data_IF_165436815675
#
_entry.id   IF_165436815675
#
_cell.length_a   1.000
_cell.length_b   1.000
_cell.length_c   1.000
_cell.angle_alpha   90.00
_cell.angle_beta   90.00
_cell.angle_gamma   90.00
#
_symmetry.space_group_name_H-M   'P 1'
#
loop_
_entity.id
_entity.type
_entity.pdbx_description
1 polymer ?
#
# COMPACT_ATOMS: atom_id res chain seq x y z
N UNK A 1 -11.79 -0.45 17.55
CA UNK A 1 -10.36 0.12 15.85
C UNK A 1 -9.77 0.86 16.60
N UNK A 2 -8.65 0.55 16.20
CA UNK A 2 -7.22 0.79 16.33
C UNK A 2 -7.22 2.24 15.91
N UNK A 3 -6.91 3.52 16.87
CA UNK A 3 -6.71 4.89 16.03
C UNK A 3 -5.04 5.08 14.98
N UNK A 4 -5.61 5.42 14.15
CA UNK A 4 -4.59 5.92 13.61
C UNK A 4 -3.99 7.75 13.46
N UNK A 5 -2.89 8.02 14.35
CA UNK A 5 -2.67 9.38 13.60
C UNK A 5 -1.58 9.59 13.11
N UNK A 6 -2.10 10.41 11.79
CA UNK A 6 -0.97 10.71 10.61
C UNK A 6 -0.89 11.82 10.60
N UNK A 7 0.22 12.59 10.13
CA UNK A 7 0.22 13.82 9.90
C UNK A 7 -0.23 14.16 7.93
N UNK A 8 -1.59 14.91 8.13
CA UNK A 8 -2.47 15.22 7.01
C UNK A 8 -1.44 16.08 5.96
N UNK A 9 -1.73 15.57 4.37
CA UNK A 9 -1.02 16.08 2.90
C UNK A 9 -1.85 17.32 2.53
N UNK A 10 -1.25 18.24 1.38
CA UNK A 10 -1.68 19.05 0.70
C UNK A 10 -2.02 18.78 -0.62
N UNK A 11 -1.90 17.56 -0.61
CA UNK A 11 -1.93 17.11 -2.24
C UNK A 11 -3.17 17.91 -3.00
N UNK A 12 -4.15 17.45 -2.27
CA UNK A 12 -5.63 18.43 -3.06
C UNK A 12 -5.48 19.97 -3.46
N UNK A 13 -4.06 20.79 -2.59
CA UNK A 13 -4.26 22.22 -3.31
C UNK A 13 -3.57 22.03 -4.54
N UNK A 14 -2.21 21.58 -4.66
CA UNK A 14 -1.56 21.00 -5.45
C UNK A 14 -1.74 20.22 -7.16
N UNK A 15 -2.74 19.32 -6.60
CA UNK A 15 -3.40 18.66 -7.50
C UNK A 15 -3.99 20.15 -8.31
N UNK A 16 -4.90 20.88 -7.91
CA UNK A 16 -5.68 22.12 -9.14
C UNK A 16 -4.35 22.50 -9.44
N UNK A 17 -3.26 22.84 -9.44
CA UNK A 17 -2.61 23.54 -10.08
C UNK A 17 -2.06 22.57 -11.52
N UNK A 18 -2.72 21.41 -11.72
CA UNK A 18 -2.37 20.53 -12.84
C UNK A 18 -3.54 20.35 -13.56
N UNK A 19 -3.55 20.35 -15.14
CA UNK A 19 -4.86 19.97 -15.98
C UNK A 19 -4.72 18.48 -15.54
N UNK A 20 -6.18 18.08 -15.31
CA UNK A 20 -6.38 16.46 -15.44
C UNK A 20 -7.16 16.02 -16.23
N UNK A 21 -7.03 14.58 -16.28
CA UNK A 21 -8.23 13.82 -16.85
C UNK A 21 -8.88 12.93 -16.27
N UNK A 22 -9.82 13.33 -16.16
CA UNK A 22 -11.19 12.48 -15.73
C UNK A 22 -11.18 11.17 -15.83
N UNK A 23 -11.39 10.50 -15.05
CA UNK A 23 -11.71 8.69 -15.13
C UNK A 23 -12.74 8.18 -15.96
N UNK A 24 -12.54 7.26 -16.63
CA UNK A 24 -13.30 6.56 -17.39
C UNK A 24 -14.13 5.52 -16.58
N UNK A 25 -13.42 5.07 -15.90
CA UNK A 25 -13.94 3.84 -15.40
C UNK A 25 -13.16 3.91 -13.50
N UNK A 26 -13.87 3.16 -12.63
CA UNK A 26 -13.51 3.31 -11.43
C UNK A 26 -11.95 2.53 -10.67
N UNK A 27 -11.27 2.83 -10.14
CA UNK A 27 -9.72 2.76 -9.74
C UNK A 27 -9.57 2.61 -8.64
N UNK A 28 -9.09 1.03 -8.69
CA UNK A 28 -8.88 0.85 -7.05
C UNK A 28 -7.79 0.16 -6.62
N UNK A 29 -7.02 0.99 -5.64
CA UNK A 29 -5.73 0.98 -5.70
C UNK A 29 -5.37 0.24 -3.98
N UNK A 30 -5.77 -1.28 -4.41
CA UNK A 30 -5.33 -1.91 -3.19
C UNK A 30 -3.72 -2.06 -2.63
N UNK A 31 -3.54 -2.82 -1.97
CA UNK A 31 -2.18 -3.26 -1.13
C UNK A 31 -2.44 -4.53 0.22
N UNK A 32 -1.15 -5.29 -0.19
CA UNK A 32 -0.97 -5.52 1.45
C UNK A 32 -0.62 -4.20 2.19
N UNK A 33 -1.06 -4.48 3.57
CA UNK A 33 -1.02 -3.23 4.47
C UNK A 33 0.57 -3.10 4.58
N UNK A 34 1.08 -2.02 4.76
CA UNK A 34 2.78 -1.30 4.40
C UNK A 34 3.33 -1.81 3.44
N UNK A 35 2.74 -1.80 2.30
CA UNK A 35 3.55 -2.31 0.87
C UNK A 35 3.28 -0.99 0.25
N UNK A 36 2.98 0.54 0.64
CA UNK A 36 3.72 1.68 0.69
C UNK A 36 2.05 2.06 -0.61
N UNK A 37 0.88 2.07 0.38
CA UNK A 37 -0.54 2.59 -0.33
C UNK A 37 -0.63 3.37 -0.29
N UNK A 38 0.23 4.31 0.47
CA UNK A 38 -0.14 5.76 0.47
C UNK A 38 0.56 6.82 -0.34
N UNK A 39 2.38 5.78 -0.75
CA UNK A 39 2.96 6.35 -2.26
C UNK A 39 1.91 6.46 -3.61
N UNK A 40 1.68 5.07 -3.95
CA UNK A 40 1.08 4.88 -5.24
C UNK A 40 -0.56 5.35 -4.91
N UNK A 41 -1.48 6.26 -3.79
CA UNK A 41 -2.21 6.61 -3.64
C UNK A 41 -1.98 8.18 -4.00
N UNK A 42 -0.82 8.94 -3.38
CA UNK A 42 -0.25 10.20 -3.40
C UNK A 42 -0.10 10.09 -4.79
N UNK A 43 0.79 9.44 -5.39
CA UNK A 43 1.39 9.59 -7.35
C UNK A 43 0.52 9.37 -7.86
N UNK A 44 -1.22 8.68 -8.02
CA UNK A 44 -2.33 8.69 -8.45
C UNK A 44 -3.25 9.65 -8.37
N UNK A 45 -3.32 10.69 -7.48
CA UNK A 45 -4.24 11.77 -6.90
C UNK A 45 -3.41 12.85 -7.44
N UNK A 46 -2.36 12.89 -7.87
CA UNK A 46 -1.73 14.01 -8.72
C UNK A 46 -2.24 13.71 -10.00
N UNK A 47 -2.60 12.98 -10.81
CA UNK A 47 -3.26 12.58 -12.44
C UNK A 47 -4.90 12.58 -12.52
N UNK A 48 -5.67 12.03 -11.10
CA UNK A 48 -6.96 12.46 -11.10
C UNK A 48 -7.24 13.92 -10.63
N UNK A 49 -8.66 14.01 -11.05
CA UNK A 49 -9.34 15.55 -10.55
C UNK A 49 -9.98 15.20 -9.03
N UNK A 50 -9.52 15.93 -8.41
CA UNK A 50 -9.82 15.79 -6.55
C UNK A 50 -11.43 15.22 -6.56
N UNK A 51 -12.58 15.68 -7.05
CA UNK A 51 -13.33 15.77 -6.97
C UNK A 51 -13.92 13.49 -7.79
N UNK A 52 -13.16 13.21 -8.10
CA UNK A 52 -12.77 12.05 -8.62
C UNK A 52 -12.22 11.44 -7.51
N UNK A 53 -11.69 12.38 -6.67
CA UNK A 53 -10.89 10.72 -5.22
C UNK A 53 -11.95 10.53 -4.13
N UNK A 54 -11.96 9.47 -4.00
CA UNK A 54 -12.68 8.77 -2.92
C UNK A 54 -12.01 9.03 -1.61
N UNK A 55 -12.12 10.09 -0.75
CA UNK A 55 -11.58 10.21 0.74
C UNK A 55 -12.13 9.46 1.87
N UNK A 56 -13.86 9.25 1.58
CA UNK A 56 -14.02 9.00 2.65
C UNK A 56 -13.85 7.87 3.41
N UNK A 57 -12.80 6.65 3.13
CA UNK A 57 -12.45 5.79 4.10
C UNK A 57 -11.41 5.01 2.93
N UNK A 58 -10.62 4.03 4.00
CA UNK A 58 -9.53 2.69 3.53
C UNK A 58 -10.72 1.59 3.26
N UNK A 59 -10.98 1.42 2.17
CA UNK A 59 -12.27 0.41 1.91
C UNK A 59 -11.22 -1.03 2.46
N UNK A 60 -11.87 -1.61 3.18
CA UNK A 60 -11.50 -3.43 3.77
C UNK A 60 -13.27 -3.43 3.84
N UNK A 61 -13.04 -4.81 4.40
CA UNK A 61 -14.57 -5.72 4.27
C UNK A 61 -15.15 -5.12 5.17
N UNK A 62 -14.93 -4.74 6.84
CA UNK A 62 -15.85 -4.47 7.66
C UNK A 62 -16.88 -3.22 6.81
N UNK A 63 -16.28 -2.54 6.24
CA UNK A 63 -16.85 -1.44 6.12
C UNK A 63 -17.50 -1.42 4.22
N UNK A 64 -17.30 -2.51 3.56
CA UNK A 64 -17.20 -2.22 1.97
C UNK A 64 -18.75 -1.83 1.50
N UNK A 65 -19.43 -2.53 2.14
CA UNK A 65 -20.94 -2.33 1.93
C UNK A 65 -21.35 -0.77 1.93
N UNK A 66 -20.96 -0.39 3.00
CA UNK A 66 -21.10 1.21 3.61
C UNK A 66 -20.39 1.63 2.21
N UNK A 67 -19.35 1.54 1.29
CA UNK A 67 -18.75 2.21 0.75
C UNK A 67 -18.69 1.47 -1.43
N UNK A 68 -19.44 1.01 -0.77
CA UNK A 68 -19.72 0.42 -2.55
C UNK A 68 -19.75 1.25 -3.79
N UNK A 69 -20.39 3.04 -3.49
CA UNK A 69 -20.10 3.90 -4.13
C UNK A 69 -18.67 4.35 -4.82
N UNK A 70 -17.85 3.79 -4.27
CA UNK A 70 -16.35 3.84 -4.81
C UNK A 70 -16.14 3.26 -5.81
N UNK A 71 -16.75 2.05 -6.56
CA UNK A 71 -16.51 1.40 -7.46
C UNK A 71 -18.09 1.89 -8.31
N UNK A 72 -18.18 2.87 -8.35
CA UNK A 72 -19.75 3.17 -9.42
C UNK A 72 -19.00 3.81 -10.43
N UNK A 73 -19.74 3.10 -11.70
CA UNK A 73 -19.14 3.23 -13.06
C UNK A 73 -19.93 4.54 -13.49
N UNK A 74 -20.91 5.15 -12.96
CA UNK A 74 -21.96 6.20 -13.64
C UNK A 74 -21.06 7.48 -12.34
N UNK A 75 -19.85 7.06 -11.88
CA UNK A 75 -19.76 8.41 -11.09
C UNK A 75 -17.97 8.01 -10.83
N UNK A 76 -17.18 7.39 -11.62
CA UNK A 76 -15.91 6.57 -11.55
C UNK A 76 -15.03 7.50 -10.34
N UNK A 77 -14.42 6.80 -9.39
CA UNK A 77 -14.12 7.46 -7.88
C UNK A 77 -12.46 6.91 -8.25
N UNK A 78 -10.94 7.70 -7.91
CA UNK A 78 -10.20 6.56 -7.55
C UNK A 78 -10.26 6.44 -5.96
N UNK A 79 -9.99 5.03 -5.68
CA UNK A 79 -10.27 4.88 -4.64
C UNK A 79 -9.15 3.94 -3.92
N UNK A 80 -9.06 3.48 -2.90
CA UNK A 80 -7.74 3.12 -1.93
C UNK A 80 -8.40 1.90 -0.77
N UNK A 81 -7.62 1.10 -0.53
CA UNK A 81 -7.57 0.32 0.66
C UNK A 81 -6.43 -1.00 1.30
N UNK A 82 -7.17 -2.05 1.54
CA UNK A 82 -6.45 -3.36 2.00
C UNK A 82 -7.67 -4.38 1.91
N UNK A 83 -8.35 -4.41 0.84
CA UNK A 83 -9.65 -5.38 0.70
C UNK A 83 -8.85 -6.25 0.52
N UNK A 84 -9.64 -7.54 1.35
CA UNK A 84 -9.03 -8.40 1.22
C UNK A 84 -9.62 -9.47 0.33
N UNK A 85 -9.34 -10.15 -0.13
CA UNK A 85 -10.30 -11.36 -1.38
C UNK A 85 -11.12 -11.84 -0.83
N UNK A 86 -12.14 -12.01 -1.23
CA UNK A 86 -13.52 -12.76 -0.60
C UNK A 86 -14.99 -12.75 -1.89
N UNK A 87 -16.05 -13.52 -1.95
CA UNK A 87 -16.78 -13.32 -2.49
C UNK A 87 -17.35 -12.03 -2.47
N UNK A 88 -17.51 -11.05 -1.67
CA UNK A 88 -18.40 -9.87 -1.70
C UNK A 88 -17.16 -9.35 -2.30
N UNK A 89 -15.77 -8.93 -2.12
CA UNK A 89 -14.96 -8.32 -2.60
C UNK A 89 -14.83 -8.64 -4.08
N UNK A 90 -14.86 -9.91 -5.12
CA UNK A 90 -14.38 -9.83 -5.95
C UNK A 90 -15.85 -9.71 -6.51
N UNK A 91 -17.15 -9.72 -6.41
CA UNK A 91 -18.07 -9.42 -6.75
C UNK A 91 -18.45 -7.62 -6.66
N UNK A 92 -17.80 -6.54 -5.62
CA UNK A 92 -17.90 -5.48 -6.00
C UNK A 92 -16.84 -4.65 -6.77
N UNK A 93 -15.40 -5.57 -7.24
CA UNK A 93 -14.59 -5.23 -8.20
C UNK A 93 -14.20 -5.86 -9.09
N UNK A 94 -15.45 -6.78 -9.57
CA UNK A 94 -15.86 -7.32 -10.81
C UNK A 94 -15.34 -6.66 -12.12
N UNK A 95 -15.59 -5.46 -12.41
CA UNK A 95 -15.58 -4.79 -13.96
C UNK A 95 -14.33 -2.80 -13.09
N UNK A 96 -13.79 -3.26 -11.73
CA UNK A 96 -12.99 -1.85 -11.37
C UNK A 96 -11.46 -2.11 -11.78
N UNK A 97 -10.84 -1.07 -12.09
CA UNK A 97 -9.19 -1.18 -13.04
C UNK A 97 -8.47 -1.34 -11.48
N UNK A 98 -7.80 -3.26 -10.78
CA UNK A 98 -7.09 -2.61 -10.06
C UNK A 98 -6.06 -2.86 -9.70
N UNK A 99 -5.32 -2.18 -9.68
CA UNK A 99 -3.80 -2.25 -8.95
C UNK A 99 -3.62 -2.82 -7.55
N UNK A 100 -2.57 -3.45 -7.36
CA UNK A 100 -2.19 -4.39 -5.88
C UNK A 100 -0.64 -4.15 -5.69
N UNK A 101 -0.10 -2.99 -4.75
CA UNK A 101 0.86 -3.06 -4.21
C UNK A 101 1.50 -4.19 -3.19
N UNK A 102 2.32 -4.83 -3.33
CA UNK A 102 3.46 -6.12 -2.60
C UNK A 102 4.81 -5.16 -2.34
N UNK A 103 5.11 -5.88 -1.79
CA UNK A 103 6.59 -5.50 -0.94
C UNK A 103 7.52 -6.79 -1.02
N UNK A 104 8.58 -6.56 -0.51
CA UNK A 104 9.34 -7.70 -0.56
C UNK A 104 9.14 -8.51 1.03
N UNK A 105 8.51 -9.46 1.46
CA UNK A 105 7.95 -10.40 2.52
C UNK A 105 9.20 -9.77 3.74
N UNK A 106 10.17 -10.48 3.51
CA UNK A 106 11.53 -9.82 4.45
C UNK A 106 11.50 -8.28 4.92
N UNK A 107 11.87 -7.58 3.86
CA UNK A 107 11.05 -5.77 4.22
C UNK A 107 9.92 -5.61 4.92
N UNK A 108 8.91 -6.31 4.70
CA UNK A 108 7.78 -6.26 5.20
C UNK A 108 7.38 -6.58 6.32
N UNK A 109 8.40 -7.20 6.85
CA UNK A 109 8.08 -8.00 8.55
C UNK A 109 9.05 -6.28 9.16
N UNK A 110 10.24 -6.05 8.54
CA UNK A 110 10.48 -4.75 9.20
C UNK A 110 9.26 -3.58 9.21
N UNK A 111 8.79 -3.33 7.85
CA UNK A 111 7.96 -2.31 7.58
C UNK A 111 6.66 -2.82 8.68
N UNK A 112 5.74 -3.63 9.14
CA UNK A 112 5.05 -4.18 10.03
C UNK A 112 5.53 -3.68 11.59
N UNK A 113 6.50 -4.09 11.85
CA UNK A 113 7.26 -3.77 13.26
C UNK A 113 7.42 -2.97 13.42
N UNK A 114 8.00 -1.42 12.50
CA UNK A 114 8.11 -0.17 12.56
C UNK A 114 6.20 0.29 13.06
N UNK A 115 5.77 0.22 12.41
CA UNK A 115 4.45 0.63 12.95
C UNK A 115 3.41 -0.18 13.78
N UNK A 116 3.88 -1.05 14.16
CA UNK A 116 3.42 -1.48 15.45
C UNK A 116 3.84 -0.73 16.75
N UNK A 117 4.98 -0.69 16.20
CA UNK A 117 6.16 0.22 17.65
C UNK A 117 5.71 1.65 17.72
N UNK A 118 5.32 2.39 17.10
CA UNK A 118 5.29 3.69 16.57
C UNK A 118 3.79 4.31 17.80
N UNK A 119 4.39 5.48 17.85
CA UNK A 119 2.62 6.19 18.71
C UNK A 119 1.99 6.87 17.47
N UNK A 120 2.12 6.26 16.30
CA UNK A 120 1.23 6.48 15.28
C UNK A 120 0.30 5.33 15.17
N UNK A 121 0.12 3.67 15.93
CA UNK A 121 -0.69 3.10 15.73
C UNK A 121 -1.14 3.05 17.62
N UNK A 122 -2.57 2.82 17.88
CA UNK A 122 -3.03 3.03 19.34
C UNK A 122 -3.87 1.96 19.15
N UNK A 123 -3.63 0.78 19.90
CA UNK A 123 -4.15 0.10 20.27
C UNK A 123 -4.05 -1.86 20.99
N UNK A 124 -4.49 -2.77 20.89
CA UNK A 124 -4.28 -3.48 22.02
C UNK A 124 -3.11 -4.47 22.12
N UNK A 125 -2.36 -3.90 21.57
CA UNK A 125 -0.64 -4.12 21.55
C UNK A 125 0.34 -3.10 21.63
N UNK A 126 0.01 -2.37 22.98
CA UNK A 126 0.98 -1.37 23.22
C UNK A 126 2.04 -1.58 23.95
N UNK A 127 1.29 -3.08 24.61
CA UNK A 127 2.14 -3.83 25.49
C UNK A 127 3.64 -4.13 24.74
N UNK A 128 3.60 -4.53 23.74
CA UNK A 128 4.50 -4.92 22.91
C UNK A 128 6.09 -3.67 22.26
N UNK A 129 5.24 -2.37 22.64
CA UNK A 129 6.51 -1.28 23.41
C UNK A 129 7.79 -1.41 24.54
N UNK A 130 6.45 -2.27 25.39
CA UNK A 130 7.67 -2.59 26.82
C UNK A 130 8.93 -3.30 26.53
N UNK A 131 9.86 -2.83 27.65
CA UNK A 131 11.03 -3.49 27.61
C UNK A 131 11.16 -4.89 27.67
N UNK A 132 9.96 -6.15 27.80
CA UNK A 132 9.78 -7.51 27.96
C UNK A 132 10.02 -7.94 26.51
N UNK A 133 9.92 -7.37 25.42
CA UNK A 133 10.03 -7.97 23.96
C UNK A 133 11.25 -7.53 23.55
N UNK A 134 12.19 -8.38 23.30
CA UNK A 134 13.34 -8.44 22.14
C UNK A 134 12.90 -7.83 20.85
N UNK A 135 13.65 -7.14 20.14
CA UNK A 135 13.39 -6.82 18.45
C UNK A 135 12.82 -8.16 17.96
N UNK A 136 13.77 -9.61 18.35
CA UNK A 136 13.69 -10.67 17.47
C UNK A 136 11.90 -11.32 18.09
N UNK A 137 11.69 -10.75 19.30
CA UNK A 137 10.37 -11.50 20.08
C UNK A 137 9.39 -10.54 18.85
N UNK A 138 9.42 -9.35 18.44
CA UNK A 138 8.37 -8.56 17.68
C UNK A 138 8.44 -9.32 16.62
N UNK A 139 9.62 -9.44 15.80
CA UNK A 139 9.76 -9.68 14.42
C UNK A 139 9.37 -11.12 14.00
N UNK A 140 9.01 -12.12 15.10
CA UNK A 140 8.78 -13.10 14.40
C UNK A 140 6.86 -12.94 14.87
N UNK A 141 6.82 -12.15 15.61
CA UNK A 141 4.98 -11.92 15.66
C UNK A 141 4.53 -11.21 14.52
N UNK A 142 5.94 -10.65 13.80
CA UNK A 142 4.96 -9.70 12.64
C UNK A 142 4.93 -10.86 11.72
N UNK A 143 5.50 -12.27 11.49
CA UNK A 143 5.58 -13.14 10.65
C UNK A 143 4.76 -14.41 11.32
N UNK A 144 4.63 -14.48 12.41
CA UNK A 144 3.32 -15.74 12.61
C UNK A 144 2.32 -14.94 13.26
N UNK A 145 2.08 -13.82 13.06
CA UNK A 145 1.10 -12.94 13.68
C UNK A 145 1.45 -13.04 15.37
N UNK A 146 0.09 -12.95 16.25
CA UNK A 146 -0.45 -12.51 17.17
C UNK A 146 -1.63 -13.33 17.87
N UNK A 147 -1.72 -14.42 18.47
CA UNK A 147 -2.81 -15.31 18.53
C UNK A 147 -3.64 -14.82 19.04
N UNK A 148 -5.06 -14.98 18.40
CA UNK A 148 -6.10 -14.37 17.78
C UNK A 148 -6.38 -12.88 18.68
N UNK A 149 -5.16 -12.23 18.17
CA UNK A 149 -5.15 -10.74 17.88
C UNK A 149 -4.65 -10.07 16.47
N UNK A 150 -4.01 -10.96 15.64
CA UNK A 150 -3.02 -10.02 14.81
C UNK A 150 -3.28 -11.36 13.71
N UNK A 151 -3.72 -11.52 12.23
CA UNK A 151 -3.17 -12.29 11.58
C UNK A 151 -1.53 -12.77 10.85
N UNK A 152 -1.72 -13.76 10.55
CA UNK A 152 0.09 -14.03 10.08
C UNK A 152 0.21 -13.34 8.84
N UNK A 153 1.34 -13.24 8.57
CA UNK A 153 1.76 -13.07 7.20
C UNK A 153 1.14 -13.34 6.20
N UNK A 154 1.56 -14.73 6.23
CA UNK A 154 0.90 -15.63 5.55
C UNK A 154 -0.67 -15.15 4.73
N UNK A 155 -1.80 -14.99 6.08
CA UNK A 155 -3.03 -15.03 5.92
C UNK A 155 -2.86 -13.60 5.36
N UNK A 156 -2.38 -12.69 5.76
CA UNK A 156 -2.30 -11.22 5.04
C UNK A 156 -2.03 -10.85 3.35
N UNK A 157 -1.09 -11.59 3.22
CA UNK A 157 -0.68 -12.30 2.04
C UNK A 157 -1.48 -12.48 0.74
N UNK A 158 -2.01 -13.98 1.24
CA UNK A 158 -2.70 -14.49 1.23
C UNK A 158 -3.85 -13.82 0.36
N UNK A 159 -4.40 -13.21 1.28
CA UNK A 159 -5.76 -12.78 0.88
C UNK A 159 -5.82 -11.00 0.59
N UNK A 160 -4.53 -10.62 0.92
CA UNK A 160 -4.33 -9.05 -0.31
C UNK A 160 -3.59 -8.84 -0.87
N UNK A 161 -3.45 -10.46 -1.70
CA UNK A 161 -2.58 -10.11 -2.85
C UNK A 161 -2.57 -11.05 -3.59
N UNK A 162 -2.18 -12.31 -3.21
CA UNK A 162 -2.13 -13.78 -3.90
C UNK A 162 -3.36 -14.30 -3.81
N UNK A 163 -4.16 -14.10 -3.93
CA UNK A 163 -5.65 -14.77 -4.12
C UNK A 163 -5.90 -13.78 -4.72
N UNK A 164 -5.71 -12.63 -5.58
CA UNK A 164 -5.93 -11.48 -6.56
C UNK A 164 -5.08 -11.95 -7.91
N UNK A 165 -4.24 -12.83 -7.61
CA UNK A 165 -3.66 -12.60 -9.27
C UNK A 165 -4.16 -13.57 -10.23
N UNK A 166 -4.36 -13.47 -11.47
CA UNK A 166 -4.92 -13.85 -12.39
C UNK A 166 -6.35 -13.70 -12.34
N UNK A 167 -7.08 -12.43 -11.79
CA UNK A 167 -8.12 -11.91 -11.50
C UNK A 167 -8.55 -10.71 -12.96
N UNK A 168 -7.25 -10.62 -13.26
CA UNK A 168 -6.87 -9.31 -13.98
C UNK A 168 -6.96 -7.61 -13.50
N UNK A 169 -6.10 -8.06 -11.67
CA UNK A 169 -5.66 -7.21 -11.25
C UNK A 169 -4.30 -7.38 -11.84
N UNK A 170 -3.38 -5.67 -11.40
CA UNK A 170 -1.63 -5.44 -11.86
C UNK A 170 -1.01 -5.47 -10.69
N UNK A 171 -0.37 -6.31 -10.06
CA UNK A 171 0.47 -6.46 -9.09
C UNK A 171 1.38 -5.68 -9.41
N UNK A 172 1.76 -4.71 -8.53
CA UNK A 172 3.51 -4.07 -8.43
C UNK A 172 4.11 -4.56 -7.27
N UNK A 173 5.42 -4.12 -7.59
CA UNK A 173 6.48 -4.52 -6.18
C UNK A 173 6.78 -3.03 -5.91
N UNK A 174 6.46 -2.90 -4.73
CA UNK A 174 7.01 -1.63 -3.51
C UNK A 174 8.76 -0.74 -4.61
N UNK A 175 9.37 -2.04 -4.92
CA UNK A 175 10.72 -2.06 -4.73
C UNK A 175 10.69 -1.19 -6.27
N UNK A 176 9.72 -1.81 -6.95
CA UNK A 176 10.19 -0.96 -8.83
C UNK A 176 10.01 0.00 -8.42
N UNK A 177 8.69 0.04 -7.75
CA UNK A 177 7.83 1.81 -7.85
C UNK A 177 9.21 2.76 -7.27
N UNK A 178 9.45 2.32 -5.89
CA UNK A 178 11.13 3.27 -5.72
C UNK A 178 12.21 3.09 -6.75
N UNK A 179 12.38 2.29 -6.97
CA UNK A 179 13.50 2.34 -8.25
C UNK A 179 13.72 2.95 -9.37
N UNK A 180 11.63 3.35 -9.88
CA UNK A 180 11.71 4.26 -11.27
C UNK A 180 11.78 5.96 -10.45
N UNK A 181 11.39 5.72 -9.38
CA UNK A 181 11.02 7.10 -8.60
C UNK A 181 11.88 7.74 -8.61
N UNK A 182 13.90 7.09 -7.86
CA UNK A 182 14.92 7.36 -8.29
C UNK A 182 15.50 7.91 -9.46
N UNK A 183 14.98 7.33 -10.69
CA UNK A 183 15.58 7.26 -11.55
C UNK A 183 14.73 7.63 -12.76
N UNK A 184 13.77 8.97 -12.49
CA UNK A 184 12.08 9.29 -13.19
C UNK A 184 12.71 9.97 -14.68
N UNK A 185 14.08 10.36 -14.82
CA UNK A 185 14.57 10.82 -16.10
C UNK A 185 14.84 9.68 -16.94
N UNK A 186 15.16 8.89 -16.46
CA UNK A 186 14.99 7.06 -17.52
C UNK A 186 14.20 7.15 -18.76
N UNK A 187 14.48 6.38 -19.15
CA UNK A 187 13.12 5.89 -20.60
C UNK A 187 12.31 4.72 -20.03
N UNK A 188 13.30 3.83 -18.81
CA UNK A 188 12.79 3.15 -18.36
C UNK A 188 11.32 3.09 -17.53
N UNK A 189 11.90 4.35 -16.71
CA UNK A 189 10.74 5.07 -15.92
C UNK A 189 9.77 5.29 -16.49
N UNK A 190 9.89 5.85 -17.83
CA UNK A 190 8.83 6.53 -18.53
C UNK A 190 7.86 5.56 -18.99
N UNK A 191 8.53 4.38 -19.42
CA UNK A 191 7.65 3.30 -19.91
C UNK A 191 6.82 2.50 -18.73
N UNK A 192 7.62 2.14 -17.97
CA UNK A 192 7.29 1.94 -16.37
C UNK A 192 5.58 2.61 -15.89
N UNK A 193 5.89 4.01 -16.07
CA UNK A 193 4.91 4.68 -15.34
C UNK A 193 3.68 4.44 -16.43
N UNK A 194 3.87 4.72 -17.46
CA UNK A 194 3.28 4.61 -19.02
C UNK A 194 2.06 3.30 -18.72
N UNK A 195 2.83 2.44 -18.67
CA UNK A 195 2.05 1.26 -18.43
C UNK A 195 1.28 0.67 -17.10
N UNK A 196 1.73 1.63 -16.05
CA UNK A 196 1.23 1.23 -14.73
C UNK A 196 -0.21 1.94 -14.86
N UNK A 197 0.02 3.66 -15.29
CA UNK A 197 -1.22 4.70 -15.50
C UNK A 197 -2.31 3.93 -16.59
N UNK A 198 -1.74 3.24 -18.03
CA UNK A 198 -2.91 3.06 -19.20
C UNK A 198 -3.66 1.72 -18.68
N UNK A 199 -2.88 1.00 -17.65
CA UNK A 199 -3.55 -0.24 -16.89
C UNK A 199 -5.14 0.38 -16.13
N UNK A 200 -5.02 1.73 -15.69
CA UNK A 200 -5.82 2.17 -14.53
C UNK A 200 -6.97 3.15 -15.58
N UNK A 201 -6.53 3.22 -17.12
CA UNK A 201 -7.79 4.07 -17.92
C UNK A 201 -6.94 5.38 -17.87
N UNK A 202 -5.66 5.35 -18.08
CA UNK A 202 -4.92 6.72 -18.16
C UNK A 202 -3.76 6.61 -18.52
N UNK A 203 -4.61 6.86 -20.48
CA UNK A 203 -3.86 6.45 -21.60
C UNK A 203 -2.72 6.99 -21.98
N UNK A 204 -2.63 8.51 -21.58
CA UNK A 204 -1.30 9.25 -21.86
C UNK A 204 -0.69 9.73 -20.86
N UNK A 205 0.16 9.54 -20.66
CA UNK A 205 0.98 10.45 -19.67
C UNK A 205 1.37 11.81 -20.13
N UNK A 206 0.49 13.10 -19.63
CA UNK A 206 1.02 14.55 -19.92
C UNK A 206 2.79 14.79 -19.20
N UNK A 207 2.91 15.99 -20.44
CA UNK A 207 4.19 16.42 -20.05
C UNK A 207 4.91 16.38 -18.53
N UNK A 208 4.04 17.16 -18.03
CA UNK A 208 4.49 17.49 -16.56
C UNK A 208 4.59 16.40 -16.13
N UNK A 209 4.64 14.65 -16.36
CA UNK A 209 4.25 13.46 -15.11
C UNK A 209 5.22 13.26 -14.64
N UNK A 210 6.76 13.51 -14.64
CA UNK A 210 7.71 13.74 -13.99
C UNK A 210 7.60 14.37 -12.70
N UNK A 211 7.10 15.65 -12.59
CA UNK A 211 6.57 16.73 -11.44
C UNK A 211 5.94 16.26 -10.59
N UNK A 212 4.09 15.80 -11.54
CA UNK A 212 3.29 15.33 -10.73
C UNK A 212 3.64 13.95 -10.06
N UNK A 213 4.68 13.05 -10.62
CA UNK A 213 5.28 11.89 -9.76
C UNK A 213 5.91 12.22 -8.37
N UNK A 214 6.68 12.93 -8.67
CA UNK A 214 7.49 13.69 -7.73
C UNK A 214 6.94 14.48 -6.50
N UNK A 215 5.95 15.48 -7.03
CA UNK A 215 5.37 15.77 -5.72
C UNK A 215 4.37 14.92 -4.92
N UNK A 216 3.56 13.98 -6.10
CA UNK A 216 3.12 12.54 -5.33
C UNK A 216 3.43 11.47 -4.70
N UNK A 217 5.36 11.55 -4.51
CA UNK A 217 6.16 10.37 -3.97
C UNK A 217 6.74 10.90 -2.92
N UNK A 218 6.88 12.68 -2.64
CA UNK A 218 7.47 13.28 -1.82
C UNK A 218 6.78 12.83 -0.29
N UNK A 219 7.86 12.43 0.62
CA UNK A 219 7.75 11.85 1.95
C UNK A 219 7.07 12.67 2.69
N UNK A 220 7.67 14.01 2.49
CA UNK A 220 7.07 15.25 3.36
C UNK A 220 4.93 15.10 3.48
N UNK A 221 4.58 14.55 2.10
CA UNK A 221 3.07 14.72 1.85
C UNK A 221 2.42 12.92 2.45
N UNK A 222 3.13 11.96 2.84
CA UNK A 222 2.46 10.99 3.20
C UNK A 222 3.21 11.06 5.39
N UNK A 223 2.14 11.03 6.15
CA UNK A 223 2.05 10.81 7.43
C UNK A 223 2.52 9.30 7.89
N UNK A 224 2.77 8.35 6.84
CA UNK A 224 3.31 7.00 7.93
C UNK A 224 4.33 6.75 6.96
N UNK A 225 5.06 7.47 6.11
CA UNK A 225 7.05 7.58 5.72
C UNK A 225 7.47 6.94 6.96
N UNK A 226 8.84 6.53 7.25
CA UNK A 226 9.26 6.02 8.28
C UNK A 226 10.07 6.78 9.16
N UNK A 227 10.43 8.22 8.59
CA UNK A 227 10.49 9.00 9.28
C UNK A 227 9.55 10.00 9.69
N UNK A 228 8.48 10.14 9.48
CA UNK A 228 7.20 10.87 9.89
C UNK A 228 6.47 10.11 10.71
N UNK A 229 6.67 8.78 11.34
CA UNK A 229 5.97 8.09 12.29
C UNK A 229 6.71 8.50 13.49
N UNK A 230 5.49 8.74 13.87
CA UNK A 230 5.31 9.45 16.05
C UNK A 230 6.27 8.58 16.59
N UNK A 231 6.49 9.27 17.58
CA UNK A 231 7.25 8.07 18.79
C UNK A 231 8.21 8.05 18.91
N UNK A 232 8.73 6.99 20.09
CA UNK A 232 10.37 6.68 20.10
C UNK A 232 10.54 5.34 19.10
N UNK A 233 11.41 6.00 18.15
CA UNK A 233 12.28 4.90 16.96
C UNK A 233 12.77 3.83 17.66
N UNK A 234 12.13 2.65 18.20
CA UNK A 234 13.36 1.45 18.50
C UNK A 234 13.60 1.15 17.40
N UNK A 235 15.31 0.89 18.35
CA UNK A 235 16.05 0.60 16.85
C UNK A 235 15.64 -0.99 16.31
N UNK A 236 15.05 -1.17 15.16
CA UNK A 236 14.86 -2.22 13.85
C UNK A 236 16.54 -2.40 13.52
N UNK A 237 16.80 -3.36 13.30
CA UNK A 237 17.42 -4.12 12.20
C UNK A 237 17.59 -2.90 10.67
N UNK A 238 18.28 -2.57 9.79
CA UNK A 238 18.36 -2.37 8.73
C UNK A 238 17.53 -3.26 7.55
N UNK A 239 18.01 -4.92 7.93
CA UNK A 239 17.85 -6.14 7.02
C UNK A 239 17.13 -7.07 7.94
N UNK A 240 16.09 -7.73 7.64
CA UNK A 240 15.95 -8.83 8.61
C UNK A 240 17.05 -9.95 8.48
N UNK A 241 17.36 -10.33 10.24
CA UNK A 241 18.33 -11.26 10.03
C UNK A 241 17.72 -12.48 9.93
N UNK A 242 19.16 -13.70 10.11
CA UNK A 242 18.96 -14.63 9.01
C UNK A 242 17.48 -15.56 9.90
N UNK A 243 17.69 -15.47 11.01
CA UNK A 243 17.06 -16.51 11.38
C UNK A 243 15.50 -16.08 11.31
N UNK A 244 15.05 -14.74 11.26
CA UNK A 244 13.98 -14.65 10.63
C UNK A 244 13.12 -14.55 9.44
N UNK A 245 14.92 -14.35 8.13
CA UNK A 245 14.75 -14.70 7.05
C UNK A 245 13.96 -16.46 6.93
N UNK A 246 14.93 -17.34 7.13
CA UNK A 246 14.04 -18.63 7.53
C UNK A 246 12.96 -18.82 7.66
N UNK A 247 12.53 -18.07 8.98
CA UNK A 247 11.18 -18.22 9.50
C UNK A 247 9.87 -17.46 8.25
N UNK A 248 10.71 -16.83 7.77
CA UNK A 248 9.66 -16.29 7.36
C UNK A 248 9.38 -17.46 6.07
N UNK A 249 10.18 -17.85 4.72
CA UNK A 249 10.02 -18.79 4.36
C UNK A 249 9.60 -20.20 4.82
N UNK A 250 9.54 -20.29 6.14
CA UNK A 250 8.61 -21.64 7.10
C UNK A 250 7.39 -21.41 6.76
N UNK A 251 7.22 -19.87 7.40
CA UNK A 251 6.09 -19.47 7.77
C UNK A 251 4.70 -18.96 6.21
N UNK A 252 5.55 -18.92 5.18
CA UNK A 252 4.74 -19.11 3.97
C UNK A 252 5.96 -19.31 2.37
N UNK A 253 5.74 -20.26 2.92
CA UNK A 253 7.01 -21.07 1.96
C UNK A 253 6.26 -20.43 0.15
N UNK A 254 7.40 -20.32 -0.40
CA UNK A 254 7.20 -20.10 -1.90
C UNK A 254 6.74 -18.53 -1.83
N UNK A 255 6.47 -17.69 -1.22
CA UNK A 255 5.82 -16.54 -1.29
C UNK A 255 6.92 -15.32 -1.56
N UNK A 256 7.84 -15.34 -1.40
CA UNK A 256 9.35 -14.82 -2.42
C UNK A 256 9.27 -15.21 -3.64
N UNK A 257 8.92 -16.14 -4.23
CA UNK A 257 9.34 -16.86 -5.69
C UNK A 257 7.92 -15.93 -6.11
N UNK A 258 6.79 -17.16 -5.66
CA UNK A 258 5.73 -16.30 -6.38
C UNK A 258 5.37 -14.60 -6.85
N UNK A 259 6.09 -13.84 -5.86
CA UNK A 259 5.98 -12.76 -6.27
C UNK A 259 7.25 -12.09 -6.84
N UNK A 260 7.84 -12.86 -7.55
CA UNK A 260 9.34 -13.11 -7.83
C UNK A 260 10.08 -11.89 -7.61
N UNK A 261 10.58 -12.65 -6.31
CA UNK A 261 11.86 -12.25 -5.55
C UNK A 261 12.75 -12.95 -5.66
N UNK A 262 13.06 -14.06 -5.90
CA UNK A 262 13.51 -15.32 -6.65
C UNK A 262 14.51 -15.19 -7.83
#
# INVERSE_FOLDING_TARGET
MPRIIAKADNLNEINKSFEQQPLKSPVFLNSVPKCGTHLIRNIFRMFVPVEQQYHDMFIQIPVLHQHLKAFNHNNPKLSWGHLLFSDESAYAVHQVKQIIVVRDPYDWVLARARFFLSDSFEGDLEHLKGPEFSTEHILNMMIFGIYQKAPTMNEIFTHNAISWMGTGAKIIKFEDLISHLKNLNSTESAVYFKDLFAHAGIEQLPDDWRKRIELGSDRKQSGTARENLYGNKVQLPEELPEVQKRLVDYAAPGLRAILGYE
#
